data_IF_984350227808
#
_entry.id   IF_984350227808
#
_cell.length_a   1.000
_cell.length_b   1.000
_cell.length_c   1.000
_cell.angle_alpha   90.00
_cell.angle_beta   90.00
_cell.angle_gamma   90.00
#
_symmetry.space_group_name_H-M   'P 1'
#
loop_
_entity.id
_entity.type
_entity.pdbx_description
1 polymer ?
#
# COMPACT_ATOMS: atom_id res chain seq x y z
N UNK A 1 -4.01 -26.94 -13.19
CA UNK A 1 -3.49 -26.81 -11.79
C UNK A 1 -2.72 -25.89 -12.03
N UNK A 2 -3.04 -24.66 -11.16
CA UNK A 2 -1.90 -23.35 -10.86
C UNK A 2 -3.02 -21.88 -11.16
N UNK A 3 -4.36 -22.07 -11.91
CA UNK A 3 -5.22 -20.50 -11.57
C UNK A 3 -5.01 -19.97 -10.43
N UNK A 4 -5.55 -21.15 -9.27
CA UNK A 4 -5.84 -20.56 -8.17
C UNK A 4 -4.67 -19.80 -7.28
N UNK A 5 -3.37 -20.11 -7.94
CA UNK A 5 -2.53 -19.68 -7.33
C UNK A 5 -2.36 -18.06 -7.44
N UNK A 6 -1.94 -17.34 -8.67
CA UNK A 6 -1.82 -15.86 -9.10
C UNK A 6 -3.40 -15.38 -8.92
N UNK A 7 -4.33 -16.10 -9.57
CA UNK A 7 -5.55 -15.36 -8.74
C UNK A 7 -5.49 -15.06 -7.02
N UNK A 8 -5.21 -15.74 -6.45
CA UNK A 8 -5.18 -15.81 -4.83
C UNK A 8 -3.88 -14.73 -4.75
N UNK A 9 -3.38 -14.75 -5.22
CA UNK A 9 -2.38 -13.12 -4.76
C UNK A 9 -2.43 -12.02 -5.32
N UNK A 10 -3.12 -11.93 -6.36
CA UNK A 10 -4.20 -10.99 -7.15
C UNK A 10 -5.01 -10.16 -5.97
N UNK A 11 -5.90 -11.27 -5.74
CA UNK A 11 -6.97 -10.93 -5.04
C UNK A 11 -6.20 -10.45 -3.24
N UNK A 12 -5.49 -10.95 -2.61
CA UNK A 12 -4.73 -10.62 -1.45
C UNK A 12 -4.02 -8.93 -1.83
N UNK A 13 -3.28 -8.98 -2.71
CA UNK A 13 -2.96 -7.65 -3.25
C UNK A 13 -4.02 -6.45 -3.81
N UNK A 14 -4.48 -6.69 -4.34
CA UNK A 14 -6.11 -6.39 -4.90
C UNK A 14 -6.38 -5.69 -3.56
N UNK A 15 -6.67 -6.52 -2.39
CA UNK A 15 -7.46 -5.85 -1.36
C UNK A 15 -6.58 -5.36 -0.30
N UNK A 16 -5.31 -5.34 -0.95
CA UNK A 16 -4.03 -4.58 0.20
C UNK A 16 -3.74 -3.49 0.12
N UNK A 17 -3.23 -3.29 -1.49
CA UNK A 17 -3.33 -2.42 -2.36
C UNK A 17 -3.79 -1.30 -2.84
N UNK A 18 -5.32 -1.92 -3.12
CA UNK A 18 -5.90 -1.70 -4.76
C UNK A 18 -6.44 -0.18 -4.74
N UNK A 19 -7.27 0.13 -5.66
CA UNK A 19 -7.82 1.31 -5.97
C UNK A 19 -8.18 2.35 -4.99
N UNK A 20 -8.88 1.99 -4.05
CA UNK A 20 -9.48 2.92 -3.06
C UNK A 20 -8.44 3.72 -2.52
N UNK A 21 -7.34 3.04 -2.20
CA UNK A 21 -6.42 3.72 -1.03
C UNK A 21 -5.79 4.71 -2.39
N UNK A 22 -5.06 4.28 -2.93
CA UNK A 22 -4.42 4.98 -3.89
C UNK A 22 -5.26 6.12 -4.70
N UNK A 23 -6.76 6.32 -4.68
CA UNK A 23 -7.09 7.18 -5.48
C UNK A 23 -7.29 8.01 -4.18
N UNK A 24 -7.59 7.88 -3.18
CA UNK A 24 -7.95 9.14 -2.31
C UNK A 24 -6.50 9.81 -1.28
N UNK A 25 -5.17 8.93 -1.62
CA UNK A 25 -4.15 9.84 -1.29
C UNK A 25 -3.75 10.40 -3.01
N UNK A 26 -4.51 10.33 -3.81
CA UNK A 26 -4.11 10.77 -5.35
C UNK A 26 -5.33 12.36 -4.75
N UNK A 27 -6.67 12.10 -4.54
CA UNK A 27 -7.35 12.79 -4.35
C UNK A 27 -6.85 14.54 -3.75
N UNK A 28 -5.76 13.87 -2.43
CA UNK A 28 -5.08 15.15 -1.47
C UNK A 28 -4.32 15.95 -2.27
N UNK A 29 -3.54 14.83 -3.54
CA UNK A 29 -2.64 15.84 -4.09
C UNK A 29 -3.48 17.13 -5.62
N UNK A 30 -4.18 15.97 -6.00
CA UNK A 30 -5.03 16.77 -7.24
C UNK A 30 -6.26 18.02 -6.57
N UNK A 31 -5.67 18.28 -5.17
CA UNK A 31 -6.19 19.68 -4.73
C UNK A 31 -5.21 20.66 -4.88
N UNK A 32 -3.71 20.40 -4.99
CA UNK A 32 -2.73 20.87 -5.23
C UNK A 32 -1.42 21.22 -6.60
N UNK A 33 -1.85 20.49 -7.56
CA UNK A 33 -1.29 20.20 -8.56
C UNK A 33 -2.18 20.48 -9.83
N UNK A 34 -2.10 20.53 -11.06
CA UNK A 34 -2.62 20.62 -12.54
C UNK A 34 -2.13 19.25 -12.57
N UNK A 35 -3.47 19.19 -13.42
CA UNK A 35 -3.66 17.75 -14.28
C UNK A 35 -2.72 17.28 -14.89
N UNK A 36 -1.75 17.85 -15.54
CA UNK A 36 -0.30 17.13 -16.25
C UNK A 36 0.61 17.18 -14.91
N UNK A 37 1.20 17.56 -13.46
CA UNK A 37 1.76 17.47 -12.84
C UNK A 37 1.20 15.88 -12.31
N UNK A 38 0.32 15.74 -12.18
CA UNK A 38 -0.75 15.00 -11.44
C UNK A 38 -0.35 13.15 -12.18
N UNK A 39 -0.54 13.10 -13.53
CA UNK A 39 -0.32 11.86 -14.19
C UNK A 39 1.45 11.81 -13.85
N UNK A 40 2.16 13.04 -14.35
CA UNK A 40 3.18 12.19 -14.05
C UNK A 40 3.87 11.68 -12.72
N UNK A 41 3.06 12.57 -11.47
CA UNK A 41 3.43 11.76 -10.26
C UNK A 41 2.84 10.42 -10.45
N UNK A 42 1.73 10.22 -10.70
CA UNK A 42 1.50 8.93 -10.72
C UNK A 42 2.16 8.04 -11.36
N UNK A 43 2.74 8.18 -12.72
CA UNK A 43 3.37 7.42 -13.61
C UNK A 43 5.16 7.39 -12.42
N UNK A 44 5.27 8.11 -12.04
CA UNK A 44 6.65 8.18 -11.55
C UNK A 44 6.64 7.29 -10.33
N UNK A 45 5.48 7.79 -9.71
CA UNK A 45 5.15 6.55 -8.08
C UNK A 45 4.92 5.28 -8.15
N UNK A 46 4.39 4.93 -9.03
CA UNK A 46 3.80 3.98 -10.06
C UNK A 46 4.98 3.01 -10.58
N UNK A 47 5.95 3.27 -10.86
CA UNK A 47 6.43 2.49 -11.69
C UNK A 47 8.08 2.65 -10.22
N UNK A 48 8.22 3.60 -9.43
CA UNK A 48 9.16 3.27 -7.91
C UNK A 48 8.42 2.45 -7.95
N UNK A 49 6.81 2.31 -7.43
CA UNK A 49 6.42 0.82 -6.73
C UNK A 49 6.76 -0.42 -6.67
N UNK A 50 6.37 -0.55 -8.12
CA UNK A 50 6.94 -1.67 -9.07
C UNK A 50 8.48 -2.39 -8.55
N UNK A 51 9.13 -1.12 -9.33
CA UNK A 51 10.59 -1.24 -9.36
C UNK A 51 11.09 -1.98 -7.38
N UNK A 52 10.37 -1.65 -6.38
CA UNK A 52 10.68 -1.51 -5.00
C UNK A 52 10.03 -3.17 -4.96
N UNK A 53 8.74 -3.31 -5.20
CA UNK A 53 8.13 -4.51 -4.83
C UNK A 53 8.57 -5.79 -5.65
N UNK A 54 8.99 -5.35 -6.79
CA UNK A 54 10.70 -6.38 -7.77
C UNK A 54 11.07 -6.62 -6.71
N UNK A 55 12.42 -5.71 -6.16
CA UNK A 55 13.54 -5.90 -5.26
C UNK A 55 13.26 -6.54 -4.41
N UNK A 56 11.83 -6.32 -3.63
CA UNK A 56 11.59 -6.84 -2.74
C UNK A 56 11.23 -8.43 -2.39
N UNK A 57 10.36 -8.60 -3.55
CA UNK A 57 10.27 -9.97 -4.11
C UNK A 57 11.01 -10.82 -4.68
N UNK A 58 12.27 -10.10 -5.19
CA UNK A 58 13.78 -10.90 -4.98
C UNK A 58 14.54 -11.37 -3.82
N UNK A 59 14.56 -10.20 -3.41
CA UNK A 59 15.13 -10.28 -1.89
C UNK A 59 14.98 -10.73 -0.82
N UNK A 60 13.03 -10.92 -0.63
CA UNK A 60 12.22 -11.36 0.51
C UNK A 60 13.40 -12.47 1.30
N UNK A 61 13.23 -14.02 0.82
CA UNK A 61 13.96 -14.87 1.51
C UNK A 61 15.00 -14.45 2.17
N UNK A 62 16.26 -13.59 1.35
CA UNK A 62 17.85 -13.25 1.96
C UNK A 62 17.40 -12.25 3.26
N UNK A 63 16.41 -11.20 2.87
CA UNK A 63 15.89 -10.07 3.43
C UNK A 63 15.95 -10.72 5.03
N UNK A 64 14.44 -12.06 5.25
CA UNK A 64 14.58 -12.05 6.16
C UNK A 64 15.24 -13.12 6.94
N UNK A 65 16.23 -13.81 6.21
CA UNK A 65 17.26 -14.42 6.64
C UNK A 65 18.71 -13.68 7.33
N UNK A 66 18.72 -12.62 6.75
CA UNK A 66 19.80 -11.64 7.01
C UNK A 66 19.56 -10.66 8.41
N UNK A 67 18.19 -10.70 8.70
CA UNK A 67 17.71 -9.83 9.58
C UNK A 67 17.28 -10.78 10.98
N UNK A 68 17.25 -12.25 10.47
CA UNK A 68 16.19 -13.05 11.32
C UNK A 68 15.02 -12.37 11.89
N UNK A 69 14.29 -12.20 11.15
CA UNK A 69 13.15 -11.69 10.75
C UNK A 69 12.12 -13.05 10.94
N UNK A 70 10.88 -13.50 11.86
CA UNK A 70 9.63 -13.81 11.50
C UNK A 70 8.80 -13.67 10.56
N UNK A 71 8.39 -14.15 9.78
CA UNK A 71 6.88 -13.87 9.05
C UNK A 71 5.58 -13.67 10.09
N UNK A 72 5.70 -13.98 11.11
CA UNK A 72 4.68 -12.97 12.18
C UNK A 72 4.92 -11.98 12.66
N UNK A 73 6.39 -11.75 12.77
CA UNK A 73 6.49 -10.48 13.34
C UNK A 73 6.72 -9.34 12.64
N UNK A 74 6.74 -10.17 11.05
CA UNK A 74 6.77 -8.78 9.84
C UNK A 74 5.43 -8.70 9.79
N UNK A 75 4.51 -9.66 10.04
CA UNK A 75 3.09 -8.89 9.90
C UNK A 75 2.47 -7.98 10.89
N UNK A 76 3.16 -8.16 12.16
CA UNK A 76 2.77 -7.52 13.33
C UNK A 76 2.79 -5.97 12.90
N UNK A 77 4.50 -5.92 12.22
CA UNK A 77 5.32 -4.82 11.98
C UNK A 77 4.61 -4.09 10.93
N UNK A 78 4.12 -4.37 9.93
CA UNK A 78 3.27 -4.28 8.59
C UNK A 78 1.83 -3.85 9.44
N UNK A 79 1.17 -4.65 10.19
CA UNK A 79 -0.01 -4.46 10.46
C UNK A 79 -0.17 -2.35 11.61
N UNK A 80 0.94 -2.72 12.37
CA UNK A 80 1.13 -1.88 12.93
C UNK A 80 1.88 -0.43 12.34
N UNK A 81 2.49 -0.50 11.63
CA UNK A 81 2.25 0.79 10.79
C UNK A 81 1.38 1.14 9.86
N UNK A 82 0.16 0.30 9.38
CA UNK A 82 -0.41 0.54 8.68
C UNK A 82 -1.66 1.03 9.49
N UNK A 83 -2.32 0.57 10.74
CA UNK A 83 -2.71 1.54 11.42
C UNK A 83 -2.69 2.65 12.22
N UNK A 84 -1.45 3.17 12.30
CA UNK A 84 -0.92 4.34 12.42
C UNK A 84 -1.18 5.06 11.31
N UNK A 85 -0.78 4.72 9.69
CA UNK A 85 -1.40 5.52 8.51
C UNK A 85 -2.71 5.39 8.72
N UNK A 86 -3.42 4.56 8.66
CA UNK A 86 -4.99 4.90 8.55
C UNK A 86 -5.19 5.40 9.67
N UNK A 87 -5.00 5.33 11.21
CA UNK A 87 -4.87 6.97 12.09
C UNK A 87 -5.15 8.01 11.69
N UNK A 88 -3.84 8.41 10.81
CA UNK A 88 -3.62 9.58 10.21
C UNK A 88 -4.57 9.90 9.18
N UNK A 89 -4.99 9.43 8.52
CA UNK A 89 -5.99 9.30 7.49
C UNK A 89 -7.57 10.06 8.52
N UNK A 90 -7.93 9.46 9.47
CA UNK A 90 -9.03 9.50 10.31
C UNK A 90 -8.79 10.77 10.36
N UNK A 91 -7.70 11.12 11.00
CA UNK A 91 -7.66 12.18 11.95
C UNK A 91 -7.15 13.70 11.20
N UNK A 92 -7.22 13.60 10.00
CA UNK A 92 -6.91 14.02 8.40
C UNK A 92 -5.31 14.90 8.58
N UNK A 93 -4.57 13.99 9.13
CA UNK A 93 -3.40 14.12 9.50
C UNK A 93 -2.42 13.63 7.95
N UNK A 94 -1.59 14.70 6.94
CA UNK A 94 -0.74 14.43 6.48
C UNK A 94 0.46 13.97 6.51
N UNK A 95 0.48 12.36 6.80
CA UNK A 95 1.54 11.96 6.68
C UNK A 95 2.84 11.83 5.85
N UNK A 96 3.89 13.02 6.30
CA UNK A 96 4.76 13.13 4.84
C UNK A 96 4.53 14.57 4.05
N UNK A 97 3.55 15.29 4.78
CA UNK A 97 3.84 16.91 4.39
C UNK A 97 5.05 17.07 5.56
N UNK A 98 6.06 18.11 5.31
CA UNK A 98 6.78 18.96 5.74
C UNK A 98 5.98 20.28 6.01
N UNK A 99 4.86 20.12 6.94
CA UNK A 99 4.49 21.61 6.86
C UNK A 99 3.84 22.31 5.89
N UNK A 100 3.23 23.60 6.02
CA UNK A 100 3.01 24.49 5.02
C UNK A 100 4.00 25.52 4.93
N UNK A 101 5.35 24.65 4.25
CA UNK A 101 6.15 25.10 3.41
C UNK A 101 6.27 25.79 2.12
N UNK A 102 6.30 26.83 2.46
CA UNK A 102 5.19 28.14 1.25
C UNK A 102 5.83 28.08 -0.33
N UNK A 103 6.59 26.80 -0.75
CA UNK A 103 7.46 27.03 -1.61
C UNK A 103 6.65 26.07 -2.75
N UNK A 104 6.25 26.67 -4.23
CA UNK A 104 5.47 26.31 -5.32
C UNK A 104 5.38 24.68 -5.19
N UNK A 105 4.35 24.29 -5.68
CA UNK A 105 4.02 22.69 -5.52
C UNK A 105 5.21 22.16 -6.73
N UNK A 106 5.86 21.90 -6.63
CA UNK A 106 7.25 20.98 -7.99
C UNK A 106 6.87 19.29 -7.64
N UNK A 107 7.39 18.67 -8.62
CA UNK A 107 6.45 17.62 -9.21
C UNK A 107 7.67 16.55 -7.79
N UNK A 108 9.01 16.91 -7.23
CA UNK A 108 9.74 16.15 -6.57
C UNK A 108 9.28 16.29 -5.34
N UNK A 109 8.66 17.05 -5.08
CA UNK A 109 7.21 17.08 -3.33
C UNK A 109 5.89 16.28 -3.44
N UNK A 110 5.55 16.42 -4.67
CA UNK A 110 4.44 15.56 -4.71
C UNK A 110 4.70 13.91 -5.20
N UNK A 111 5.88 14.23 -5.79
CA UNK A 111 6.50 12.56 -6.39
C UNK A 111 6.77 12.13 -4.49
N UNK A 112 7.48 12.81 -3.68
CA UNK A 112 8.07 12.57 -2.22
C UNK A 112 6.94 11.97 -1.21
N UNK A 113 5.74 12.59 -1.30
CA UNK A 113 4.60 12.60 -0.94
C UNK A 113 3.60 11.78 -1.43
N UNK A 114 3.61 11.30 -2.51
CA UNK A 114 3.02 9.51 -3.10
C UNK A 114 3.91 8.99 -2.79
N UNK A 115 5.20 8.98 -3.09
CA UNK A 115 6.18 7.71 -2.12
C UNK A 115 6.14 7.58 -0.86
N UNK A 116 5.33 8.23 -0.12
CA UNK A 116 5.81 7.73 1.12
C UNK A 116 3.84 6.89 1.57
N UNK A 117 2.68 7.04 0.88
CA UNK A 117 2.17 6.19 1.37
C UNK A 117 2.07 4.92 0.12
N UNK A 118 3.10 5.29 -1.43
CA UNK A 118 2.91 3.83 -2.30
C UNK A 118 4.59 2.83 -1.64
N UNK A 119 5.76 3.70 -1.09
CA UNK A 119 7.35 2.60 -1.01
C UNK A 119 6.25 2.32 0.44
N UNK A 120 6.08 3.59 1.39
CA UNK A 120 5.91 2.80 2.72
C UNK A 120 4.18 2.68 2.26
N UNK A 121 3.63 2.35 1.76
CA UNK A 121 2.40 1.20 2.07
C UNK A 121 3.59 0.13 2.67
N UNK A 122 3.23 -0.19 3.64
CA UNK A 122 3.79 -1.02 4.63
C UNK A 122 3.58 -2.48 4.22
N UNK A 123 1.86 -2.48 4.41
CA UNK A 123 0.82 -3.32 4.13
C UNK A 123 1.46 -4.12 2.54
N UNK A 124 1.49 -3.00 1.82
CA UNK A 124 2.02 -3.63 0.56
C UNK A 124 3.34 -4.06 0.46
N UNK A 125 4.40 -3.86 1.05
CA UNK A 125 5.77 -4.46 1.14
C UNK A 125 5.87 -5.62 2.04
N UNK A 126 5.01 -5.30 3.40
CA UNK A 126 5.31 -6.95 3.72
C UNK A 126 4.10 -7.94 3.22
N UNK A 127 3.08 -7.89 2.67
CA UNK A 127 2.69 -8.67 1.73
C UNK A 127 3.34 -9.69 1.16
N UNK A 128 4.08 -8.65 0.36
CA UNK A 128 5.27 -8.89 -0.83
C UNK A 128 6.06 -9.92 -0.20
N UNK A 129 6.44 -9.09 1.00
CA UNK A 129 8.08 -10.08 1.39
C UNK A 129 7.21 -11.54 2.09
N UNK A 130 6.14 -11.60 2.90
CA UNK A 130 5.44 -12.84 3.33
C UNK A 130 5.22 -13.74 2.32
N UNK A 131 4.58 -13.10 1.14
CA UNK A 131 4.10 -14.28 -0.21
C UNK A 131 5.24 -14.59 -0.75
N UNK A 132 6.19 -13.72 -1.18
CA UNK A 132 7.48 -14.21 -1.92
C UNK A 132 8.35 -15.52 -0.86
N UNK A 133 8.15 -15.48 0.35
CA UNK A 133 9.01 -15.80 1.70
C UNK A 133 8.49 -17.32 1.85
N UNK A 134 7.17 -16.92 1.67
CA UNK A 134 6.18 -18.07 2.06
C UNK A 134 6.51 -19.69 0.74
N UNK A 135 7.12 -19.74 -0.02
CA UNK A 135 7.24 -20.90 -1.01
C UNK A 135 8.46 -20.93 -2.05
N UNK A 136 9.66 -21.78 -1.43
CA UNK A 136 10.60 -21.80 -2.32
C UNK A 136 10.36 -21.84 -4.18
N UNK A 137 11.21 -21.23 -4.48
CA UNK A 137 10.57 -21.28 -6.03
C UNK A 137 10.85 -20.30 -7.04
N UNK A 138 11.49 -19.94 -8.10
CA UNK A 138 11.89 -18.73 -8.67
C UNK A 138 10.39 -18.41 -9.45
N UNK A 139 9.94 -19.75 -9.93
CA UNK A 139 7.83 -19.67 -10.57
C UNK A 139 7.00 -19.12 -9.65
N UNK A 140 7.42 -19.70 -8.33
CA UNK A 140 6.27 -18.72 -7.18
C UNK A 140 6.51 -17.49 -7.07
N UNK A 141 7.87 -16.68 -6.98
CA UNK A 141 8.34 -15.42 -6.96
C UNK A 141 7.78 -14.87 -7.91
N UNK A 142 8.00 -14.93 -9.19
CA UNK A 142 7.79 -14.47 -10.49
C UNK A 142 6.57 -14.34 -10.37
N UNK A 143 5.35 -14.95 -9.97
CA UNK A 143 3.71 -15.26 -9.54
C UNK A 143 3.68 -14.05 -8.95
N UNK A 144 4.34 -13.86 -7.84
CA UNK A 144 3.61 -13.15 -6.73
C UNK A 144 4.49 -11.56 -7.13
N UNK A 145 5.28 -11.81 -7.93
CA UNK A 145 6.01 -9.85 -8.16
C UNK A 145 4.84 -9.69 -9.52
N UNK A 146 4.67 -10.97 -10.20
CA UNK A 146 3.79 -10.25 -11.51
C UNK A 146 2.11 -10.07 -11.06
N UNK A 147 2.09 -10.57 -9.70
CA UNK A 147 0.68 -10.39 -9.52
C UNK A 147 0.51 -8.84 -8.31
N UNK A 148 1.74 -8.88 -7.99
CA UNK A 148 1.55 -7.23 -7.44
C UNK A 148 1.85 -5.99 -8.40
N UNK A 149 2.82 -6.51 -9.69
CA UNK A 149 2.76 -5.68 -11.13
C UNK A 149 1.01 -4.99 -11.45
N UNK A 150 0.59 -6.31 -11.66
CA UNK A 150 -0.69 -6.59 -12.05
C UNK A 150 -1.77 -5.41 -11.56
N UNK A 151 -1.70 -5.64 -10.04
CA UNK A 151 -2.32 -4.29 -9.25
C UNK A 151 -1.98 -3.68 -9.51
N UNK A 152 -0.83 -2.86 -9.44
CA UNK A 152 -0.21 -1.37 -9.69
C UNK A 152 -0.48 -0.88 -10.88
N UNK A 153 -0.52 -1.85 -12.15
CA UNK A 153 -0.53 -1.54 -13.19
C UNK A 153 -2.48 -1.18 -13.23
N UNK A 154 -3.08 -1.50 -12.91
CA UNK A 154 -4.96 -1.70 -12.81
C UNK A 154 -4.91 -0.08 -11.84
N UNK A 155 -4.56 -0.26 -10.46
CA UNK A 155 -3.92 1.23 -9.69
C UNK A 155 -4.11 2.39 -10.53
N UNK A 156 -3.34 2.35 -11.46
CA UNK A 156 -2.50 3.34 -12.42
C UNK A 156 -3.39 3.27 -13.83
N UNK A 157 -4.10 2.63 -13.66
CA UNK A 157 -4.88 2.46 -15.06
C UNK A 157 -6.28 3.60 -14.11
N UNK A 158 -6.94 2.92 -13.20
CA UNK A 158 -7.75 3.49 -12.59
C UNK A 158 -7.87 5.19 -12.02
N UNK A 159 -6.36 5.59 -11.39
CA UNK A 159 -5.81 6.72 -11.41
C UNK A 159 -6.18 7.86 -12.69
N UNK A 160 -5.46 7.28 -13.50
CA UNK A 160 -5.17 7.97 -14.79
C UNK A 160 -6.92 8.36 -15.68
N UNK A 161 -7.41 7.20 -15.26
CA UNK A 161 -9.31 7.45 -15.65
C UNK A 161 -10.08 8.20 -14.90
N UNK A 162 -9.63 8.01 -13.40
CA UNK A 162 -10.98 9.04 -12.49
C UNK A 162 -10.22 10.20 -12.13
N UNK A 163 -8.45 10.91 -12.57
CA UNK A 163 -7.84 12.03 -12.61
C UNK A 163 -8.63 13.19 -12.79
N UNK A 164 -9.51 13.19 -13.65
CA UNK A 164 -10.80 14.29 -14.50
C UNK A 164 -11.67 14.07 -13.27
N UNK A 165 -12.32 13.45 -12.51
CA UNK A 165 -13.39 13.18 -11.73
C UNK A 165 -12.80 14.00 -10.65
N UNK A 166 -11.42 13.16 -9.90
CA UNK A 166 -11.02 14.03 -8.47
C UNK A 166 -10.66 15.39 -8.65
N UNK A 167 -10.76 15.81 -10.32
CA UNK A 167 -10.41 17.84 -10.38
C UNK A 167 -11.60 18.65 -9.87
N UNK A 168 -12.65 17.75 -10.23
CA UNK A 168 -13.85 18.18 -9.61
C UNK A 168 -14.81 18.15 -8.60
N UNK A 169 -14.04 16.92 -7.52
CA UNK A 169 -14.43 16.47 -6.70
C UNK A 169 -14.45 17.63 -5.56
N UNK A 170 -15.28 18.27 -4.61
CA UNK A 170 -15.46 18.91 -3.18
C UNK A 170 -14.31 18.53 -2.22
N UNK A 171 -13.24 19.04 -1.41
CA UNK A 171 -12.69 18.83 -0.89
C UNK A 171 -13.42 18.13 0.52
N UNK A 172 -14.33 18.73 1.03
CA UNK A 172 -15.43 17.53 1.71
C UNK A 172 -15.58 16.52 1.91
N UNK A 173 -16.21 16.34 0.27
CA UNK A 173 -16.75 14.66 0.02
C UNK A 173 -15.05 13.79 0.00
N UNK A 174 -13.83 14.32 -0.31
CA UNK A 174 -12.60 13.38 -0.15
C UNK A 174 -12.37 13.02 1.46
N UNK A 175 -12.68 14.41 2.37
CA UNK A 175 -12.43 14.45 3.66
C UNK A 175 -13.16 13.26 3.90
N UNK A 176 -14.79 13.51 4.18
CA UNK A 176 -15.45 12.58 4.28
C UNK A 176 -15.26 10.84 4.66
N UNK A 177 -15.10 10.75 2.90
CA UNK A 177 -14.29 9.00 2.05
C UNK A 177 -13.19 8.72 2.88
N UNK A 178 -12.30 10.12 2.53
CA UNK A 178 -10.96 9.73 4.10
C UNK A 178 -11.28 9.10 4.73
N UNK A 179 -11.80 9.49 5.57
CA UNK A 179 -12.16 9.41 7.63
C UNK A 179 -12.86 7.73 7.51
N UNK A 180 -14.09 7.35 6.03
CA UNK A 180 -14.55 6.70 6.11
C UNK A 180 -13.61 5.05 5.79
N UNK A 181 -12.44 5.27 4.64
CA UNK A 181 -11.31 4.28 4.22
C UNK A 181 -10.60 3.99 5.74
N UNK A 182 -10.09 5.55 6.32
CA UNK A 182 -9.39 5.28 7.16
C UNK A 182 -9.54 4.88 8.60
N UNK A 183 -11.22 3.90 8.76
CA UNK A 183 -11.66 3.79 9.76
C UNK A 183 -11.59 2.06 9.11
N UNK A 184 -12.15 1.85 8.17
CA UNK A 184 -11.62 0.65 7.38
C UNK A 184 -10.22 -0.28 7.70
N UNK A 185 -9.81 0.78 7.03
CA UNK A 185 -7.88 0.70 6.75
C UNK A 185 -7.60 0.23 8.52
N UNK A 186 -7.72 1.13 9.16
CA UNK A 186 -7.72 0.50 11.34
C UNK A 186 -7.71 -0.97 11.21
N UNK A 187 -9.19 -1.36 11.10
CA UNK A 187 -9.90 -2.65 11.14
C UNK A 187 -9.05 -3.33 10.70
N UNK A 188 -8.84 -3.17 9.35
CA UNK A 188 -7.57 -4.52 8.33
C UNK A 188 -6.46 -4.18 9.52
N UNK A 189 -5.63 -2.80 9.36
CA UNK A 189 -4.38 -2.79 10.61
C UNK A 189 -4.59 -3.96 11.94
N UNK A 190 -5.33 -4.06 12.89
CA UNK A 190 -6.00 -4.38 13.75
C UNK A 190 -5.46 -5.94 13.09
N UNK A 191 -6.62 -6.44 12.70
CA UNK A 191 -6.31 -7.75 12.23
C UNK A 191 -5.20 -8.80 12.06
N UNK A 192 -4.29 -7.76 10.91
CA UNK A 192 -3.16 -8.21 10.83
C UNK A 192 -2.62 -8.10 11.71
N UNK A 193 -2.57 -7.12 12.95
CA UNK A 193 -1.68 -7.35 14.63
C UNK A 193 -2.15 -8.46 14.95
N UNK A 194 -3.57 -9.12 14.92
CA UNK A 194 -4.04 -9.90 16.00
C UNK A 194 -3.57 -11.50 15.21
N UNK A 195 -3.83 -11.15 14.09
CA UNK A 195 -2.87 -12.70 13.14
C UNK A 195 -1.72 -13.04 13.51
N UNK A 196 -1.37 -11.27 13.37
CA UNK A 196 0.87 -11.92 13.47
C UNK A 196 0.32 -12.27 15.01
N UNK A 197 -0.07 -12.07 16.03
CA UNK A 197 0.11 -12.42 17.39
C UNK A 197 -0.81 -14.10 17.26
N UNK A 198 -1.97 -14.25 16.72
CA UNK A 198 -1.67 -15.54 16.93
C UNK A 198 -0.58 -16.40 16.39
N UNK A 199 -0.21 -15.80 15.42
CA UNK A 199 0.63 -16.95 14.61
C UNK A 199 2.10 -16.86 15.58
N UNK A 200 2.53 -16.04 16.57
CA UNK A 200 3.08 -16.16 17.69
C UNK A 200 2.93 -17.30 18.61
N UNK A 201 1.80 -17.55 18.84
CA UNK A 201 1.11 -18.61 19.93
C UNK A 201 0.56 -17.68 21.31
N UNK A 202 0.25 -16.50 21.20
CA UNK A 202 -0.63 -15.66 21.70
C UNK A 202 -1.95 -17.01 22.13
N UNK A 203 -1.90 -17.26 23.48
CA UNK A 203 -3.20 -18.11 23.94
C UNK A 203 -4.48 -17.27 24.00
N UNK A 204 -5.62 -17.53 23.62
CA UNK A 204 -6.92 -16.87 23.04
C UNK A 204 -7.33 -16.82 22.07
N UNK A 205 -6.09 -16.17 21.04
CA UNK A 205 -6.62 -15.71 19.18
C UNK A 205 -7.35 -16.91 18.27
N UNK A 206 -6.66 -17.72 18.63
CA UNK A 206 -7.21 -19.07 17.20
C UNK A 206 -8.57 -19.43 17.08
N UNK A 207 -9.22 -18.89 17.90
CA UNK A 207 -11.16 -18.91 17.66
C UNK A 207 -11.62 -17.51 16.66
N UNK A 208 -10.86 -17.14 15.62
CA UNK A 208 -11.46 -16.19 15.23
C UNK A 208 -11.60 -16.30 13.80
N UNK A 209 -13.08 -16.05 13.24
CA UNK A 209 -13.47 -16.54 12.13
C UNK A 209 -13.02 -16.56 10.87
#
# INVERSE_FOLDING_TARGET
>A
MNAFTFSAAFITFFSVVGPPKVLLSFAGLAQVHPAGQLRKIALISSAAAVLVGILAGVTAPWLLDLFHISTPALQLAGGLIFFLYAVGLVLGMHLGSDGPHQDAPDLVSGVRELLMPYVVSPLALTAVLIEAAARSGFSWRSTVVGAYVAVIALDLVCVLLLTRVLLHTHHATIELLGRLLGLLLAAVGVDLVLDGLSDLGVPGLDARH
#
